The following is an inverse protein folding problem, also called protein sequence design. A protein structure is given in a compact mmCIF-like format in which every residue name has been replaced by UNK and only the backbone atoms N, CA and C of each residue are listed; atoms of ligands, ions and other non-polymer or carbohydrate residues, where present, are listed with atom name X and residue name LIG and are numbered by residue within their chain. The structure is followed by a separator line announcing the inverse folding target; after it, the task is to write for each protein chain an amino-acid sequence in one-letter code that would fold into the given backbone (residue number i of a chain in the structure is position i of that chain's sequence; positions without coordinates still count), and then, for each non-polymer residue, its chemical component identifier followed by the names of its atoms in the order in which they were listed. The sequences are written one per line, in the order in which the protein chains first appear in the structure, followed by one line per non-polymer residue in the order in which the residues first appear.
data_IF_885842232955
#
_entry.id   IF_885842232955
#
_cell.length_a   1.000
_cell.length_b   1.000
_cell.length_c   1.000
_cell.angle_alpha   90.00
_cell.angle_beta   90.00
_cell.angle_gamma   90.00
#
_symmetry.space_group_name_H-M   'P 1'
#
loop_
_entity.id
_entity.type
_entity.pdbx_description
1 polymer ?
#
# COMPACT_ATOMS: atom_id res chain seq x y z
N UNK A 1 24.52 5.87 -39.34
CA UNK A 1 23.41 5.35 -38.93
C UNK A 1 23.32 5.44 -36.95
N UNK A 2 22.39 5.78 -36.72
CA UNK A 2 22.52 5.93 -34.80
C UNK A 2 21.11 4.80 -34.75
N UNK A 3 21.32 4.31 -33.29
CA UNK A 3 20.12 3.72 -33.23
C UNK A 3 20.15 2.29 -32.95
N UNK A 4 20.04 1.73 -31.77
CA UNK A 4 19.57 2.20 -30.22
C UNK A 4 20.12 1.44 -29.46
N UNK A 5 20.73 1.46 -27.86
CA UNK A 5 21.26 0.46 -26.79
C UNK A 5 19.79 0.39 -26.19
N UNK A 6 19.36 -1.13 -26.40
CA UNK A 6 18.18 -1.61 -25.93
C UNK A 6 18.31 -1.95 -24.66
N UNK A 7 18.79 -0.38 -23.67
CA UNK A 7 19.21 0.00 -22.24
C UNK A 7 17.44 -0.43 -21.50
N UNK A 8 16.50 -0.98 -22.09
CA UNK A 8 15.25 -0.84 -20.51
C UNK A 8 14.75 -2.07 -20.90
N UNK A 9 14.90 -3.07 -19.98
CA UNK A 9 14.32 -4.47 -19.71
C UNK A 9 15.22 -4.72 -18.16
N UNK A 10 15.03 -3.59 -17.19
CA UNK A 10 15.20 -4.40 -15.70
C UNK A 10 13.41 -3.68 -15.36
N UNK A 11 12.59 -4.27 -15.24
CA UNK A 11 11.36 -4.28 -14.05
C UNK A 11 11.55 -4.18 -13.21
N UNK A 12 12.83 -3.95 -12.34
CA UNK A 12 13.36 -3.99 -10.89
C UNK A 12 13.17 -2.84 -9.83
N UNK A 13 13.43 -1.80 -11.20
CA UNK A 13 13.56 -0.10 -11.12
C UNK A 13 12.18 0.45 -10.58
N UNK A 14 11.34 0.09 -11.09
CA UNK A 14 10.25 0.72 -11.31
C UNK A 14 9.63 0.99 -9.39
N UNK A 15 9.60 2.26 -9.19
CA UNK A 15 9.23 3.06 -7.63
C UNK A 15 8.12 1.92 -7.38
N UNK A 16 7.57 1.44 -6.39
CA UNK A 16 6.52 0.66 -5.94
C UNK A 16 5.14 1.41 -6.26
N UNK A 17 5.55 2.96 -6.32
CA UNK A 17 3.96 3.87 -7.00
C UNK A 17 3.98 3.85 -8.32
N UNK A 18 4.67 3.17 -8.63
CA UNK A 18 4.37 2.88 -10.50
C UNK A 18 3.86 1.76 -10.70
N UNK A 19 3.61 0.63 -9.80
CA UNK A 19 3.02 -0.30 -9.50
C UNK A 19 1.71 -0.08 -10.07
N UNK A 20 0.98 0.05 -11.05
CA UNK A 20 -0.39 0.64 -11.17
C UNK A 20 -1.68 -0.36 -10.20
N UNK A 21 -0.77 -1.19 -9.45
CA UNK A 21 -2.15 -2.30 -9.08
C UNK A 21 -2.14 -1.45 -6.93
N UNK A 22 -1.41 -0.42 -6.72
CA UNK A 22 -1.65 0.97 -5.34
C UNK A 22 -2.82 1.55 -5.47
N UNK A 23 -3.25 1.99 -7.01
CA UNK A 23 -4.15 2.58 -7.39
C UNK A 23 -6.04 1.81 -7.41
N UNK A 24 -5.89 0.35 -7.33
CA UNK A 24 -7.00 -0.17 -7.01
C UNK A 24 -7.54 0.17 -5.13
N UNK A 25 -8.74 -0.07 -5.98
CA UNK A 25 -9.88 -0.13 -4.54
C UNK A 25 -9.02 -0.82 -3.07
N UNK A 26 -9.32 -0.35 -1.84
CA UNK A 26 -8.65 -1.73 -1.10
C UNK A 26 -9.56 -2.78 -1.09
N UNK A 27 -8.93 -3.98 -0.55
CA UNK A 27 -9.51 -5.59 -1.03
C UNK A 27 -10.39 -5.41 0.36
N UNK A 28 -11.42 -6.56 0.54
CA UNK A 28 -12.36 -6.16 1.56
C UNK A 28 -11.64 -7.00 2.95
N UNK A 29 -10.67 -7.39 2.59
CA UNK A 29 -9.84 -8.13 4.27
C UNK A 29 -8.88 -7.44 4.72
N UNK A 30 -8.07 -5.99 3.79
CA UNK A 30 -7.71 -4.73 4.12
C UNK A 30 -8.48 -3.80 4.92
N UNK A 31 -9.66 -3.71 4.66
CA UNK A 31 -10.71 -2.88 5.19
C UNK A 31 -11.14 -4.00 6.15
N UNK A 32 -11.62 -4.90 6.54
CA UNK A 32 -11.51 -5.36 7.66
C UNK A 32 -10.68 -5.20 8.77
N UNK A 33 -8.98 -5.69 8.25
CA UNK A 33 -8.33 -5.28 8.77
C UNK A 33 -7.83 -4.23 9.91
N UNK A 34 -8.46 -3.23 8.50
CA UNK A 34 -8.11 -1.47 9.21
C UNK A 34 -9.03 -1.16 9.52
N UNK A 35 -10.25 -1.60 10.13
CA UNK A 35 -11.67 -1.03 11.07
C UNK A 35 -11.21 -1.61 12.67
N UNK A 36 -10.40 -3.33 12.18
CA UNK A 36 -10.57 -3.39 13.85
C UNK A 36 -9.12 -3.07 14.53
N UNK A 37 -7.71 -2.08 13.61
CA UNK A 37 -6.34 -1.68 14.04
C UNK A 37 -6.74 0.20 14.74
N UNK A 38 -8.06 0.36 13.68
CA UNK A 38 -8.63 1.57 14.13
C UNK A 38 -8.95 1.60 15.21
N UNK A 39 -10.02 0.98 15.41
CA UNK A 39 -10.66 0.80 16.97
C UNK A 39 -9.65 0.66 17.64
N UNK A 40 -8.54 -0.40 17.42
CA UNK A 40 -8.12 -0.59 18.86
C UNK A 40 -6.96 0.58 19.31
N UNK A 41 -6.71 1.68 17.71
CA UNK A 41 -5.56 2.84 18.14
C UNK A 41 -7.00 3.59 18.49
N UNK A 42 -8.24 3.50 18.31
CA UNK A 42 -9.19 4.82 19.14
C UNK A 42 -9.38 5.49 17.67
N UNK A 43 -8.53 5.58 16.15
CA UNK A 43 -8.25 6.26 15.05
C UNK A 43 -9.60 6.14 14.46
N UNK A 44 -10.04 7.11 13.34
CA UNK A 44 -11.32 6.92 12.01
C UNK A 44 -10.59 6.57 10.87
N UNK A 45 -10.74 5.94 10.25
CA UNK A 45 -9.83 5.57 8.87
C UNK A 45 -11.12 6.15 7.71
N UNK A 46 -10.81 6.50 6.92
CA UNK A 46 -11.50 6.72 5.25
C UNK A 46 -11.84 5.22 5.16
N UNK A 47 -12.49 5.06 4.61
CA UNK A 47 -13.17 3.92 4.17
C UNK A 47 -12.94 3.90 2.24
N UNK A 48 -12.74 4.93 1.55
CA UNK A 48 -12.23 4.77 0.80
C UNK A 48 -10.71 4.60 0.10
N UNK A 49 -9.93 4.40 0.58
CA UNK A 49 -8.10 4.56 0.49
C UNK A 49 -8.06 3.18 -0.33
N UNK A 50 -7.38 3.44 -1.27
CA UNK A 50 -6.51 2.51 -1.96
C UNK A 50 -5.97 1.57 -1.27
N UNK A 51 -5.88 0.19 -1.97
CA UNK A 51 -4.68 -1.20 -1.75
C UNK A 51 -3.41 -0.77 -1.39
N UNK A 52 -2.26 0.61 -1.58
CA UNK A 52 -1.93 0.58 -1.34
C UNK A 52 -1.50 2.12 -0.23
N UNK A 53 -2.82 2.78 -0.52
CA UNK A 53 -2.69 3.69 0.92
C UNK A 53 -3.29 2.72 2.12
N UNK A 54 -3.96 1.52 1.80
CA UNK A 54 -4.62 0.66 3.01
C UNK A 54 -3.29 0.00 3.75
N UNK A 55 -2.33 -0.24 3.10
CA UNK A 55 -1.51 -1.21 3.27
C UNK A 55 -0.12 -0.58 4.28
N UNK A 56 -0.57 0.70 3.76
CA UNK A 56 0.53 1.89 4.33
C UNK A 56 -0.08 2.37 5.89
N UNK A 57 -1.40 2.16 5.82
CA UNK A 57 -2.54 2.84 7.14
C UNK A 57 -2.08 1.43 7.99
N UNK A 58 -2.33 0.23 7.36
CA UNK A 58 -2.35 -1.02 8.55
C UNK A 58 -0.72 -1.13 9.17
N UNK A 59 0.15 -0.90 8.63
CA UNK A 59 1.68 -0.41 8.92
C UNK A 59 1.81 0.17 10.46
N UNK A 60 1.20 1.68 9.93
CA UNK A 60 0.98 2.57 10.95
C UNK A 60 0.13 2.03 12.25
N UNK A 61 -0.77 1.83 11.85
CA UNK A 61 -1.56 1.45 13.18
C UNK A 61 -1.22 0.12 13.65
N UNK A 62 -0.46 -0.77 13.64
CA UNK A 62 0.26 -2.10 13.80
C UNK A 62 1.37 -1.71 14.71
N UNK A 63 1.97 -1.02 14.26
CA UNK A 63 3.35 0.11 15.00
C UNK A 63 2.40 0.77 15.79
N UNK A 64 1.30 1.38 15.38
CA UNK A 64 0.96 2.05 16.57
C UNK A 64 -0.27 1.65 18.39
N UNK A 65 -0.71 -0.02 17.58
CA UNK A 65 -1.32 -0.82 18.41
C UNK A 65 -0.09 -1.93 19.13
N UNK A 66 0.99 -1.31 18.67
CA UNK A 66 2.07 -2.17 19.55
C UNK A 66 2.15 -4.22 19.34
N UNK A 67 1.42 -3.99 17.85
CA UNK A 67 1.31 -5.56 17.04
C UNK A 67 2.76 -6.03 16.65
N UNK A 68 3.57 -4.74 15.44
CA UNK A 68 4.31 -5.17 14.85
C UNK A 68 5.79 -5.57 15.43
N UNK A 69 5.39 -6.75 16.69
CA UNK A 69 6.71 -7.20 17.24
C UNK A 69 7.02 -8.68 17.09
#
# INVERSE_FOLDING_TARGET
MGGRGDDDANPASKDPAEWVTGDEPMTAAQASYLDTLAREAGEELPTDLTKAQASVEIERLQQATGRGQ
#
